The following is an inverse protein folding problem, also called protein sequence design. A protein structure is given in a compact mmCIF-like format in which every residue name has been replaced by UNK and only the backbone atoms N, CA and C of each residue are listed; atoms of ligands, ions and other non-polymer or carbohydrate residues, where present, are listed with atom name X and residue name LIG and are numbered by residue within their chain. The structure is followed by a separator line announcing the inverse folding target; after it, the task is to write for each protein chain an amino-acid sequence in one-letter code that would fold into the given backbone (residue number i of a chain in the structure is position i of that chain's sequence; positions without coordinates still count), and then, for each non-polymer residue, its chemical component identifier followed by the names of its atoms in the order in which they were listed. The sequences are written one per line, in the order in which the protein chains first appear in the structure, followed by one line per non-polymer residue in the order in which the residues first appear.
data_IF_895487040907
#
_entry.id   IF_895487040907
#
_cell.length_a   1.000
_cell.length_b   1.000
_cell.length_c   1.000
_cell.angle_alpha   90.00
_cell.angle_beta   90.00
_cell.angle_gamma   90.00
#
_symmetry.space_group_name_H-M   'P 1'
#
loop_
_entity.id
_entity.type
_entity.pdbx_description
1 polymer ?
#
# COMPACT_ATOMS: atom_id res chain seq x y z
N UNK A 1 -15.85 -10.11 58.48
CA UNK A 1 -16.45 -8.34 58.55
C UNK A 1 -15.71 -7.75 57.41
N UNK A 2 -16.26 -7.47 56.51
CA UNK A 2 -15.79 -6.79 55.75
C UNK A 2 -16.35 -5.47 55.29
N UNK A 3 -15.49 -4.22 55.33
CA UNK A 3 -16.05 -3.06 55.05
C UNK A 3 -16.23 -2.47 54.03
N UNK A 4 -17.22 -2.19 53.49
CA UNK A 4 -18.15 -1.64 52.32
C UNK A 4 -17.99 0.02 52.21
N UNK A 5 -16.29 -0.35 51.36
CA UNK A 5 -16.18 0.85 50.60
C UNK A 5 -16.94 1.70 50.27
N UNK A 6 -18.11 2.82 51.02
CA UNK A 6 -18.84 3.37 49.76
C UNK A 6 -18.28 4.44 49.26
N UNK A 7 -18.37 3.92 47.56
CA UNK A 7 -17.62 5.30 46.88
C UNK A 7 -18.73 5.99 46.43
N UNK A 8 -18.28 7.29 47.24
CA UNK A 8 -18.57 8.61 46.96
C UNK A 8 -19.16 8.86 45.32
N UNK A 9 -20.25 8.18 44.35
CA UNK A 9 -20.00 8.34 43.16
C UNK A 9 -20.74 9.35 42.42
N UNK A 10 -20.27 10.14 41.43
CA UNK A 10 -21.18 11.10 40.64
C UNK A 10 -22.43 11.03 40.68
N UNK A 11 -22.90 12.46 40.16
CA UNK A 11 -25.11 11.90 40.04
C UNK A 11 -24.71 12.15 38.69
N UNK A 12 -25.14 11.43 37.93
CA UNK A 12 -25.24 10.62 36.58
C UNK A 12 -25.93 11.78 35.75
N UNK A 13 -24.96 12.02 34.29
CA UNK A 13 -25.40 13.21 33.67
C UNK A 13 -26.66 13.76 33.28
N UNK A 14 -27.70 12.62 33.87
CA UNK A 14 -29.11 12.93 33.17
C UNK A 14 -29.90 13.68 33.84
N UNK A 15 -29.95 15.09 33.77
CA UNK A 15 -30.80 15.87 34.57
C UNK A 15 -29.72 16.91 35.13
N UNK A 16 -28.22 17.42 34.62
CA UNK A 16 -27.91 18.37 35.66
C UNK A 16 -28.38 19.58 34.55
N UNK A 17 -28.50 20.42 35.26
CA UNK A 17 -30.08 21.74 35.33
C UNK A 17 -27.96 22.70 35.32
N UNK A 18 -28.09 23.75 34.36
CA UNK A 18 -26.62 24.31 34.27
C UNK A 18 -26.43 25.35 35.53
N UNK A 19 -27.35 25.49 36.13
CA UNK A 19 -27.57 26.30 37.05
C UNK A 19 -26.89 26.00 38.34
N UNK A 20 -26.47 24.56 38.69
CA UNK A 20 -26.09 24.01 40.06
C UNK A 20 -23.99 23.72 39.55
N UNK A 21 -24.40 24.42 41.20
CA UNK A 21 -22.57 24.91 41.17
C UNK A 21 -22.08 22.81 41.52
N UNK A 22 -20.70 22.84 40.75
CA UNK A 22 -20.15 21.57 40.85
C UNK A 22 -18.86 21.54 41.08
N UNK A 23 -18.15 20.92 41.61
CA UNK A 23 -16.53 20.68 41.62
C UNK A 23 -16.15 19.64 40.98
N UNK A 24 -15.40 19.88 40.36
CA UNK A 24 -14.36 19.15 39.23
C UNK A 24 -13.13 18.03 40.04
N UNK A 25 -13.18 16.81 40.15
CA UNK A 25 -11.55 16.58 40.09
C UNK A 25 -11.08 16.68 39.36
N UNK A 26 -9.52 17.09 39.69
CA UNK A 26 -8.64 16.79 38.90
C UNK A 26 -8.29 16.10 37.96
N UNK A 27 -8.11 14.84 39.09
CA UNK A 27 -7.03 13.74 38.76
C UNK A 27 -8.43 12.37 38.08
N UNK A 28 -9.43 12.37 38.15
CA UNK A 28 -10.07 11.95 37.41
C UNK A 28 -11.44 11.81 36.66
N UNK A 29 -11.16 13.64 36.57
CA UNK A 29 -12.37 14.47 35.62
C UNK A 29 -13.93 13.88 36.10
N UNK A 30 -14.26 13.67 37.09
CA UNK A 30 -15.33 13.37 38.17
C UNK A 30 -15.74 14.64 38.36
N UNK A 31 -17.15 15.41 38.37
CA UNK A 31 -17.94 16.43 38.75
C UNK A 31 -18.82 15.67 40.04
N UNK A 32 -18.77 16.58 40.91
CA UNK A 32 -19.73 16.16 42.27
C UNK A 32 -20.24 17.66 42.49
N UNK A 33 -21.84 17.57 42.87
CA UNK A 33 -22.24 18.98 43.06
C UNK A 33 -22.25 19.12 44.62
N UNK A 34 -22.15 20.61 44.84
CA UNK A 34 -21.53 20.95 46.20
C UNK A 34 -22.81 20.53 47.08
N UNK A 35 -23.81 20.04 47.04
CA UNK A 35 -24.84 20.09 47.72
C UNK A 35 -24.69 18.67 48.24
N UNK A 36 -24.29 17.51 47.79
CA UNK A 36 -23.83 16.50 47.79
C UNK A 36 -22.27 16.09 48.68
N UNK A 37 -21.52 16.99 48.69
CA UNK A 37 -20.29 16.86 49.65
C UNK A 37 -20.76 17.70 50.68
N UNK A 38 -21.62 18.52 51.18
CA UNK A 38 -21.92 19.27 52.13
C UNK A 38 -23.08 18.70 53.15
N UNK A 39 -23.41 17.09 52.82
CA UNK A 39 -24.78 16.48 53.48
C UNK A 39 -23.86 15.73 54.62
N UNK A 40 -24.48 16.40 55.73
CA UNK A 40 -24.31 15.75 57.11
C UNK A 40 -24.01 14.15 57.29
N UNK A 41 -23.36 13.70 58.23
CA UNK A 41 -23.10 12.25 58.15
C UNK A 41 -24.41 11.62 58.75
N UNK A 42 -24.86 10.85 58.03
CA UNK A 42 -26.09 10.45 58.43
C UNK A 42 -25.71 9.20 59.34
N UNK A 43 -26.34 9.36 60.06
CA UNK A 43 -26.20 8.11 61.34
C UNK A 43 -26.56 6.56 61.13
N UNK A 44 -25.72 5.79 61.25
CA UNK A 44 -25.67 4.58 60.83
C UNK A 44 -26.85 3.69 60.52
N UNK A 45 -27.81 4.21 61.45
CA UNK A 45 -28.95 3.20 62.31
C UNK A 45 -29.93 3.60 61.47
N UNK A 46 -30.39 4.89 60.74
CA UNK A 46 -31.59 5.58 59.53
C UNK A 46 -31.60 4.58 58.42
N UNK A 47 -33.49 3.87 58.69
CA UNK A 47 -33.67 3.13 57.46
C UNK A 47 -33.46 3.49 56.20
N UNK A 48 -32.77 4.64 55.51
CA UNK A 48 -32.74 5.24 54.59
C UNK A 48 -31.46 4.80 54.37
N UNK A 49 -30.76 4.38 55.27
CA UNK A 49 -28.97 3.64 54.53
C UNK A 49 -28.83 2.28 53.80
N UNK A 50 -30.16 1.57 54.36
CA UNK A 50 -30.85 0.10 53.89
C UNK A 50 -31.37 0.39 52.27
N UNK A 51 -32.38 1.55 52.07
CA UNK A 51 -32.68 1.52 50.84
C UNK A 51 -31.97 2.15 49.77
N UNK A 52 -30.94 2.92 49.92
CA UNK A 52 -29.38 3.08 49.19
C UNK A 52 -28.34 1.47 48.32
N UNK A 53 -28.34 1.09 49.66
CA UNK A 53 -28.20 -0.45 49.24
C UNK A 53 -28.61 -1.39 47.90
N UNK A 54 -29.88 -1.21 47.98
CA UNK A 54 -30.94 -1.53 47.28
C UNK A 54 -30.52 -1.00 45.67
N UNK A 55 -29.98 -0.24 45.61
CA UNK A 55 -29.98 0.55 44.23
C UNK A 55 -27.95 -0.03 43.99
N UNK A 56 -27.38 -0.83 44.35
CA UNK A 56 -26.40 -1.45 43.99
C UNK A 56 -26.14 -1.38 42.15
N UNK A 57 -25.65 -1.17 41.04
CA UNK A 57 -25.64 -1.84 39.98
C UNK A 57 -25.95 -3.50 40.18
N UNK A 58 -26.19 -3.73 39.42
CA UNK A 58 -26.90 -5.51 39.32
C UNK A 58 -25.31 -6.24 38.91
N UNK A 59 -25.00 -6.83 40.01
CA UNK A 59 -23.80 -8.18 40.65
C UNK A 59 -22.90 -7.72 39.36
N UNK A 60 -21.64 -6.99 39.00
CA UNK A 60 -21.10 -6.89 37.74
C UNK A 60 -19.94 -8.29 38.16
N UNK A 61 -20.67 -9.41 37.32
CA UNK A 61 -19.68 -11.10 37.29
C UNK A 61 -18.22 -10.61 37.69
N UNK A 62 -17.25 -10.67 38.63
CA UNK A 62 -16.17 -10.94 38.41
C UNK A 62 -15.54 -11.21 37.31
N UNK A 63 -14.87 -10.14 37.07
CA UNK A 63 -14.17 -10.78 35.92
C UNK A 63 -13.43 -11.65 35.45
N UNK A 64 -13.54 -12.50 34.93
CA UNK A 64 -12.87 -13.82 35.46
C UNK A 64 -11.69 -13.96 34.20
N UNK A 65 -10.36 -14.66 34.85
CA UNK A 65 -9.06 -15.05 34.22
C UNK A 65 -9.07 -15.50 32.67
N UNK A 66 -11.06 -16.19 32.41
CA UNK A 66 -10.88 -16.98 31.25
C UNK A 66 -11.11 -15.47 30.43
N UNK A 67 -11.73 -14.61 30.52
CA UNK A 67 -12.34 -13.74 29.88
C UNK A 67 -11.01 -12.60 29.54
N UNK A 68 -10.10 -12.53 30.48
CA UNK A 68 -8.99 -11.65 30.19
C UNK A 68 -8.33 -12.63 28.99
N UNK A 69 -8.20 -14.00 29.31
CA UNK A 69 -7.92 -14.49 28.31
C UNK A 69 -8.36 -14.57 26.58
N UNK A 70 -9.63 -14.47 26.60
CA UNK A 70 -10.76 -14.38 25.54
C UNK A 70 -10.31 -13.15 24.77
N UNK A 71 -10.22 -12.14 25.46
CA UNK A 71 -9.78 -10.88 25.00
C UNK A 71 -8.17 -10.59 24.63
N UNK A 72 -7.61 -11.10 25.45
CA UNK A 72 -6.15 -11.39 25.03
C UNK A 72 -5.68 -12.04 23.40
N UNK A 73 -6.35 -13.24 23.67
CA UNK A 73 -6.55 -13.98 22.48
C UNK A 73 -7.25 -13.50 21.19
N UNK A 74 -8.20 -13.05 21.33
CA UNK A 74 -8.95 -12.13 20.18
C UNK A 74 -7.56 -10.87 19.30
N UNK A 75 -7.27 -10.36 20.74
CA UNK A 75 -6.66 -9.06 20.11
C UNK A 75 -5.32 -9.33 19.58
N UNK A 76 -4.80 -10.69 19.87
CA UNK A 76 -3.92 -11.14 19.04
C UNK A 76 -4.09 -11.53 18.02
N UNK A 77 -5.05 -12.27 17.69
CA UNK A 77 -5.90 -12.80 16.06
C UNK A 77 -6.14 -11.56 15.43
N UNK A 78 -6.94 -10.49 15.98
CA UNK A 78 -6.44 -9.08 15.21
C UNK A 78 -5.69 -9.00 14.87
N UNK A 79 -4.86 -8.45 16.02
CA UNK A 79 -3.25 -8.10 15.26
C UNK A 79 -2.23 -8.66 13.75
N UNK A 80 -2.62 -10.18 14.22
CA UNK A 80 -1.96 -11.29 13.65
C UNK A 80 -2.91 -11.01 12.18
N UNK A 81 -3.77 -10.89 11.84
CA UNK A 81 -5.01 -10.68 10.72
C UNK A 81 -4.30 -9.45 10.09
N UNK A 82 -4.18 -7.88 10.70
CA UNK A 82 -3.65 -6.46 10.18
C UNK A 82 -2.52 -6.43 9.47
N UNK A 83 -1.26 -7.58 10.74
CA UNK A 83 -0.09 -7.24 9.73
C UNK A 83 0.25 -8.59 8.78
N UNK A 84 -0.63 -9.34 8.89
CA UNK A 84 -0.74 -10.28 7.27
C UNK A 84 -1.56 -9.25 6.48
N UNK A 85 -2.26 -8.65 6.21
CA UNK A 85 -3.05 -7.76 5.43
C UNK A 85 -1.88 -6.71 5.06
N UNK A 86 -1.35 -6.36 5.80
CA UNK A 86 -0.35 -5.40 5.23
C UNK A 86 1.05 -5.64 4.72
N UNK A 87 1.89 -7.17 5.52
CA UNK A 87 2.17 -7.72 4.64
C UNK A 87 2.23 -8.00 3.11
N UNK A 88 1.02 -8.06 2.88
CA UNK A 88 0.63 -8.80 1.36
C UNK A 88 0.34 -7.66 1.04
N UNK A 89 -0.42 -6.38 1.29
CA UNK A 89 -0.48 -5.31 0.32
C UNK A 89 1.22 -4.45 0.14
N UNK A 90 2.18 -4.44 0.80
CA UNK A 90 3.34 -3.85 0.56
C UNK A 90 4.17 -5.16 -0.57
N UNK A 91 4.35 -6.67 -0.11
CA UNK A 91 4.65 -7.44 -1.46
C UNK A 91 3.93 -6.99 -2.71
N UNK A 92 2.36 -6.97 -2.98
CA UNK A 92 1.96 -6.91 -4.11
C UNK A 92 2.57 -5.07 -4.60
N UNK A 93 2.42 -4.08 -4.04
CA UNK A 93 2.74 -3.10 -4.19
C UNK A 93 3.98 -2.81 -4.33
N UNK A 94 5.26 -3.55 -3.41
CA UNK A 94 6.31 -3.58 -4.59
C UNK A 94 6.62 -4.19 -5.42
N UNK A 95 5.91 -5.56 -5.66
CA UNK A 95 5.91 -6.29 -6.81
C UNK A 95 5.86 -5.25 -7.95
N UNK A 96 4.56 -4.93 -7.85
CA UNK A 96 3.88 -4.08 -9.15
C UNK A 96 4.88 -2.91 -9.64
N UNK A 97 5.23 -2.35 -8.38
CA UNK A 97 6.11 -0.91 -8.64
C UNK A 97 7.43 -1.57 -9.63
N UNK A 98 7.87 -2.36 -8.99
CA UNK A 98 9.47 -3.17 -9.39
C UNK A 98 8.78 -3.55 -11.02
N UNK A 99 7.41 -4.28 -11.05
CA UNK A 99 7.38 -4.84 -12.81
C UNK A 99 7.56 -4.05 -13.55
N UNK A 100 6.49 -2.79 -13.10
CA UNK A 100 6.52 -1.58 -14.54
C UNK A 100 6.95 -1.42 -15.13
N UNK A 101 8.39 -1.19 -14.21
CA UNK A 101 9.57 -0.51 -15.43
C UNK A 101 10.01 -1.35 -16.19
N UNK A 102 10.05 -2.84 -15.30
CA UNK A 102 10.83 -3.66 -16.29
C UNK A 102 10.10 -4.22 -17.49
N UNK A 103 8.71 -3.91 -17.47
CA UNK A 103 7.79 -4.05 -19.02
C UNK A 103 7.57 -3.00 -19.20
N UNK A 104 8.13 -1.69 -18.93
CA UNK A 104 8.24 -0.57 -20.11
C UNK A 104 9.79 -0.72 -21.02
N UNK A 105 10.50 -1.36 -20.47
CA UNK A 105 11.80 -1.35 -20.82
C UNK A 105 11.77 -2.47 -21.94
N UNK A 106 10.88 -3.60 -21.43
CA UNK A 106 10.78 -4.80 -22.69
C UNK A 106 10.20 -4.22 -24.02
N UNK A 107 8.94 -3.18 -23.72
CA UNK A 107 8.25 -2.93 -24.46
C UNK A 107 8.92 -2.13 -25.51
N UNK A 108 10.39 -1.05 -25.03
CA UNK A 108 11.09 -0.08 -25.36
C UNK A 108 11.98 -0.81 -26.70
N UNK A 109 12.82 -1.83 -25.89
CA UNK A 109 13.68 -3.10 -26.32
C UNK A 109 13.02 -3.41 -27.99
N UNK A 110 11.80 -3.86 -27.69
CA UNK A 110 11.01 -4.56 -28.87
C UNK A 110 10.73 -3.67 -30.16
N UNK A 111 10.45 -2.84 -29.26
CA UNK A 111 10.36 -1.47 -30.70
C UNK A 111 11.77 -1.81 -31.30
N UNK A 112 12.75 -1.42 -30.35
CA UNK A 112 13.93 -1.26 -30.69
C UNK A 112 14.60 -2.40 -31.79
N UNK A 113 13.91 -3.51 -31.46
CA UNK A 113 14.86 -4.46 -32.33
C UNK A 113 14.07 -4.52 -33.32
N UNK A 114 12.79 -3.91 -33.96
CA UNK A 114 11.87 -3.93 -34.75
C UNK A 114 12.53 -2.81 -35.85
N UNK A 115 12.93 -1.80 -35.33
CA UNK A 115 13.24 -1.16 -35.83
C UNK A 115 14.58 -1.41 -36.72
N UNK A 116 15.38 -2.17 -36.17
CA UNK A 116 17.22 -2.04 -36.19
C UNK A 116 16.57 -3.16 -37.23
N UNK A 117 15.69 -4.51 -37.11
CA UNK A 117 15.81 -5.61 -38.24
C UNK A 117 14.65 -5.02 -39.84
N UNK A 118 14.09 -3.64 -39.73
CA UNK A 118 13.56 -3.18 -40.54
C UNK A 118 15.09 -2.41 -41.22
N UNK A 119 16.12 -1.82 -40.89
CA UNK A 119 17.16 -1.30 -41.35
C UNK A 119 17.95 -1.96 -41.66
N UNK A 120 17.93 -3.23 -41.19
CA UNK A 120 19.03 -4.14 -41.46
C UNK A 120 18.48 -5.25 -42.97
N UNK A 121 17.15 -5.58 -43.27
CA UNK A 121 16.16 -5.45 -44.34
C UNK A 121 16.68 -4.28 -45.30
N UNK A 122 16.24 -2.89 -45.46
CA UNK A 122 16.94 -2.51 -46.23
C UNK A 122 18.13 -2.60 -46.43
N UNK A 123 19.11 -2.54 -45.94
CA UNK A 123 20.58 -2.74 -46.12
C UNK A 123 20.88 -3.57 -46.50
N UNK A 124 20.13 -5.17 -46.81
CA UNK A 124 20.09 -6.09 -47.33
C UNK A 124 19.76 -5.87 -48.75
N UNK A 125 18.90 -5.16 -49.07
CA UNK A 125 18.54 -5.32 -50.07
C UNK A 125 19.60 -4.10 -50.99
N UNK A 126 19.58 -3.22 -50.83
CA UNK A 126 21.05 -1.99 -51.33
C UNK A 126 22.15 -2.95 -51.48
N UNK A 127 22.60 -3.71 -50.63
CA UNK A 127 23.41 -4.35 -51.22
C UNK A 127 23.64 -5.63 -52.39
N UNK A 128 22.37 -5.69 -52.21
CA UNK A 128 22.20 -6.91 -53.57
C UNK A 128 22.07 -5.66 -54.85
N UNK A 129 21.65 -4.84 -54.70
CA UNK A 129 21.41 -3.43 -55.86
C UNK A 129 22.49 -3.59 -56.42
N UNK A 130 23.56 -2.98 -55.25
CA UNK A 130 24.86 -2.50 -55.68
C UNK A 130 25.56 -3.79 -56.29
N UNK A 131 25.68 -5.21 -55.53
CA UNK A 131 26.69 -6.16 -55.81
C UNK A 131 26.36 -6.64 -57.15
N UNK A 132 24.96 -6.57 -57.75
CA UNK A 132 24.44 -6.73 -59.00
C UNK A 132 24.56 -5.60 -60.34
N UNK A 133 24.56 -4.42 -59.90
CA UNK A 133 25.30 -3.35 -60.45
C UNK A 133 26.45 -3.39 -60.80
N UNK A 134 27.49 -3.99 -59.82
CA UNK A 134 28.92 -4.19 -59.79
C UNK A 134 29.49 -4.79 -61.00
N UNK A 135 28.63 -6.11 -60.97
CA UNK A 135 28.60 -7.17 -62.01
C UNK A 135 27.90 -6.90 -63.54
N UNK A 136 26.91 -5.98 -63.50
CA UNK A 136 26.55 -5.11 -64.83
C UNK A 136 28.22 -4.48 -65.38
N UNK A 137 28.35 -3.81 -64.92
CA UNK A 137 29.35 -2.78 -64.51
C UNK A 137 30.77 -3.71 -65.29
N UNK A 138 30.93 -4.49 -64.62
CA UNK A 138 32.20 -5.51 -64.57
C UNK A 138 31.51 -6.00 -66.02
N UNK A 139 30.85 -6.74 -66.25
CA UNK A 139 30.82 -7.40 -67.70
C UNK A 139 30.74 -6.26 -69.11
N UNK A 140 30.21 -5.00 -68.69
CA UNK A 140 30.22 -3.90 -69.68
C UNK A 140 31.72 -3.57 -70.16
N UNK A 141 32.40 -3.79 -69.21
CA UNK A 141 34.03 -3.44 -68.69
C UNK A 141 34.67 -4.49 -70.02
N UNK A 142 34.21 -5.91 -69.69
CA UNK A 142 34.73 -7.14 -69.65
C UNK A 142 34.97 -6.68 -71.65
N UNK A 143 33.05 -6.45 -72.11
CA UNK A 143 32.63 -6.51 -73.52
C UNK A 143 33.76 -4.97 -74.01
N UNK A 144 33.63 -3.89 -73.43
CA UNK A 144 34.88 -2.58 -74.02
C UNK A 144 35.90 -3.30 -74.28
N UNK A 145 36.26 -4.00 -73.23
CA UNK A 145 38.16 -4.25 -73.59
C UNK A 145 38.02 -5.53 -74.72
N UNK A 146 37.24 -6.20 -74.87
CA UNK A 146 37.56 -7.56 -76.51
C UNK A 146 36.76 -6.33 -77.50
N UNK A 147 36.02 -5.30 -77.87
CA UNK A 147 35.71 -4.50 -78.38
C UNK A 147 37.15 -3.53 -79.19
N UNK A 148 37.98 -3.28 -78.06
CA UNK A 148 39.12 -2.21 -78.41
C UNK A 148 40.65 -3.65 -78.74
N UNK A 149 40.21 -4.86 -77.98
CA UNK A 149 41.52 -5.76 -78.61
C UNK A 149 40.69 -5.58 -79.94
N UNK A 150 39.69 -6.05 -80.32
CA UNK A 150 39.56 -6.41 -81.96
C UNK A 150 39.59 -5.03 -82.51
N UNK A 151 39.20 -4.24 -82.57
CA UNK A 151 39.59 -2.61 -83.22
C UNK A 151 40.69 -2.68 -83.46
N UNK A 152 41.70 -2.94 -82.44
CA UNK A 152 42.98 -2.68 -82.02
C UNK A 152 43.77 -3.82 -83.41
N UNK A 153 43.62 -5.11 -83.09
CA UNK A 153 44.11 -5.78 -84.19
C UNK A 153 43.62 -5.34 -85.67
N UNK A 154 42.35 -4.58 -85.97
CA UNK A 154 42.03 -4.65 -87.17
C UNK A 154 43.17 -3.68 -87.64
N UNK A 155 43.12 -2.33 -86.85
CA UNK A 155 44.27 -1.76 -87.41
C UNK A 155 45.32 -1.91 -87.77
N UNK A 156 45.74 -3.10 -87.02
CA UNK A 156 47.27 -3.53 -87.06
C UNK A 156 47.55 -4.15 -88.12
N UNK A 157 46.29 -4.90 -88.85
CA UNK A 157 46.05 -5.34 -90.37
C UNK A 157 46.19 -4.10 -91.60
N UNK A 158 46.11 -3.20 -91.16
CA UNK A 158 45.70 -2.08 -92.00
C UNK A 158 46.87 -1.23 -92.00
N UNK A 159 48.30 -1.49 -91.14
CA UNK A 159 49.35 -0.60 -90.67
C UNK A 159 50.61 -1.40 -91.38
#
# INVERSE_FOLDING_TARGET
MASVLLEWGCCTKEGINENEQNINCIMCNKSYHILCLTLPEIPSDSEIFSQIALNSPPNSNPVTAEEVRSIVQKVIQVQYATMLQQMNTIIVNTINTELAPVRKDIQELQASLTFHTEEFDKLQSKYKEISDETKCLNNENEHLKNTVSDLNTRINYFE
#
